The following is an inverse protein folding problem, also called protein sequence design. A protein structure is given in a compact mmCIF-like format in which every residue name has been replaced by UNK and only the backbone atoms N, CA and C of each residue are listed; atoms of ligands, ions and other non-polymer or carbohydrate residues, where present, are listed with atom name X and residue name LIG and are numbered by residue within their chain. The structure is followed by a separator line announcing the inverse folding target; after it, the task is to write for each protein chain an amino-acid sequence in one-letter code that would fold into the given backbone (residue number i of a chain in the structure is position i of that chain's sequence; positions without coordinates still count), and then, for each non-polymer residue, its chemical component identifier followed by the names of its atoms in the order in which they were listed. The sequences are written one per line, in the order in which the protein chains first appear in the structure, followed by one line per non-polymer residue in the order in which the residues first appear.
data_IF_013454568755
#
_entry.id   IF_013454568755
#
_cell.length_a   1.000
_cell.length_b   1.000
_cell.length_c   1.000
_cell.angle_alpha   90.00
_cell.angle_beta   90.00
_cell.angle_gamma   90.00
#
_symmetry.space_group_name_H-M   'P 1'
#
loop_
_entity.id
_entity.type
_entity.pdbx_description
1 polymer ?
#
# COMPACT_ATOMS: atom_id res chain seq x y z
N UNK A 1 16.13 -6.37 -18.18
CA UNK A 1 14.58 -6.87 -17.75
C UNK A 1 14.70 -5.97 -16.55
N UNK A 2 13.23 -4.94 -16.84
CA UNK A 2 13.26 -4.07 -15.31
C UNK A 2 12.94 -5.08 -13.99
N UNK A 3 13.64 -5.30 -13.08
CA UNK A 3 13.37 -5.99 -11.62
C UNK A 3 12.99 -5.18 -10.89
N UNK A 4 11.20 -5.61 -10.39
CA UNK A 4 10.63 -4.29 -10.40
C UNK A 4 11.12 -4.28 -8.25
N UNK A 5 11.46 -5.52 -8.04
CA UNK A 5 12.05 -5.98 -7.19
C UNK A 5 13.60 -5.01 -6.61
N UNK A 6 14.07 -4.72 -7.36
CA UNK A 6 15.71 -4.46 -7.13
C UNK A 6 14.93 -2.66 -7.23
N UNK A 7 14.11 -2.32 -7.51
CA UNK A 7 13.43 -0.87 -7.89
C UNK A 7 12.90 -0.36 -6.62
N UNK A 8 12.46 -1.21 -5.98
CA UNK A 8 11.37 -1.32 -4.94
C UNK A 8 12.66 -1.28 -4.01
N UNK A 9 13.76 -2.00 -3.68
CA UNK A 9 14.38 -1.59 -2.77
C UNK A 9 15.48 -0.82 -2.65
N UNK A 10 16.01 -0.97 -3.76
CA UNK A 10 16.94 0.60 -4.04
C UNK A 10 15.81 1.90 -3.77
N UNK A 11 14.69 2.08 -4.43
CA UNK A 11 14.19 3.45 -3.89
C UNK A 11 13.63 3.63 -2.28
N UNK A 12 13.58 2.67 -1.55
CA UNK A 12 13.27 2.24 0.17
C UNK A 12 14.74 1.92 1.04
N UNK A 13 15.44 2.12 0.45
CA UNK A 13 16.92 1.03 1.03
C UNK A 13 16.90 2.34 2.67
N UNK A 14 16.95 3.44 2.40
CA UNK A 14 17.32 4.74 3.26
C UNK A 14 16.64 4.88 4.48
N UNK A 15 15.11 3.92 4.15
CA UNK A 15 14.25 3.85 5.62
C UNK A 15 14.96 3.62 6.87
N UNK A 16 16.04 2.16 6.73
CA UNK A 16 16.63 1.45 7.56
C UNK A 16 17.39 2.18 8.52
N UNK A 17 18.54 3.48 7.61
CA UNK A 17 19.15 4.34 8.62
C UNK A 17 18.39 5.40 9.57
N UNK A 18 16.90 5.62 8.99
CA UNK A 18 16.56 6.58 9.65
C UNK A 18 15.86 5.84 10.90
N UNK A 19 15.48 4.35 10.36
CA UNK A 19 14.82 3.83 11.56
C UNK A 19 16.56 3.58 12.96
N UNK A 20 17.60 3.29 12.33
CA UNK A 20 18.45 3.31 13.76
C UNK A 20 18.62 4.43 14.59
N UNK A 21 18.42 5.97 13.83
CA UNK A 21 18.66 7.10 14.25
C UNK A 21 17.87 7.38 15.34
N UNK A 22 16.39 6.89 15.26
CA UNK A 22 15.60 7.08 15.94
C UNK A 22 15.64 6.57 17.34
N UNK A 23 16.52 4.85 17.37
CA UNK A 23 16.41 4.38 18.47
C UNK A 23 17.77 4.85 19.16
N UNK A 24 18.67 5.35 18.68
CA UNK A 24 19.82 5.87 18.82
C UNK A 24 19.51 7.35 20.17
N UNK A 25 18.70 8.33 19.60
CA UNK A 25 18.39 9.61 20.09
C UNK A 25 20.18 10.66 19.88
N UNK A 26 20.57 10.34 18.78
CA UNK A 26 22.09 10.63 19.00
C UNK A 26 21.86 12.45 19.53
N UNK A 27 20.82 13.46 18.99
CA UNK A 27 20.99 14.60 19.71
C UNK A 27 20.81 14.85 20.62
N UNK A 28 20.58 13.51 21.95
CA UNK A 28 20.29 14.11 23.35
C UNK A 28 19.01 14.78 23.39
N UNK A 29 17.69 14.62 22.61
CA UNK A 29 16.53 15.36 22.75
C UNK A 29 15.87 14.54 24.05
N UNK A 30 15.11 15.29 24.38
CA UNK A 30 13.92 14.72 25.60
C UNK A 30 13.51 13.36 25.70
N UNK A 31 13.48 12.74 26.18
CA UNK A 31 12.89 11.41 25.73
C UNK A 31 12.21 11.36 25.56
N UNK A 32 10.98 11.55 26.20
CA UNK A 32 9.06 12.07 25.88
C UNK A 32 9.06 12.53 24.78
N UNK A 33 9.46 13.36 24.21
CA UNK A 33 9.74 14.85 23.20
C UNK A 33 10.04 13.55 21.97
N UNK A 34 11.26 13.03 22.18
CA UNK A 34 11.97 12.47 21.02
C UNK A 34 11.20 11.38 20.82
N UNK A 35 11.00 10.61 21.25
CA UNK A 35 9.96 9.14 21.22
C UNK A 35 8.62 9.65 20.74
N UNK A 36 8.07 11.01 21.01
CA UNK A 36 6.49 11.67 20.28
C UNK A 36 6.80 12.10 18.54
N UNK A 37 8.35 12.46 18.69
CA UNK A 37 8.78 12.89 17.41
C UNK A 37 8.94 11.75 16.26
N UNK A 38 9.10 10.38 16.69
CA UNK A 38 9.49 9.32 16.01
C UNK A 38 8.35 9.15 15.28
N UNK A 39 7.38 8.47 16.02
CA UNK A 39 5.56 8.04 15.95
C UNK A 39 5.28 8.37 14.68
N UNK A 40 5.24 9.46 14.15
CA UNK A 40 4.92 10.34 12.62
C UNK A 40 5.86 9.80 11.94
N UNK A 41 7.16 9.74 12.54
CA UNK A 41 8.04 9.22 11.26
C UNK A 41 8.25 8.37 10.43
N UNK A 42 7.98 6.95 11.73
CA UNK A 42 7.89 5.39 11.97
C UNK A 42 6.26 5.16 11.12
N UNK A 43 5.40 5.96 10.99
CA UNK A 43 4.10 5.88 10.49
C UNK A 43 4.34 6.41 8.90
N UNK A 44 5.77 7.44 8.67
CA UNK A 44 5.28 8.02 7.05
C UNK A 44 6.19 6.83 6.44
N UNK A 45 7.04 6.03 7.17
CA UNK A 45 8.16 4.84 6.47
C UNK A 45 7.29 4.26 6.12
N UNK A 46 5.95 3.39 6.81
CA UNK A 46 4.98 2.26 6.67
C UNK A 46 4.15 2.70 5.65
N UNK A 47 3.37 3.81 5.49
CA UNK A 47 2.53 4.42 4.61
C UNK A 47 3.41 4.65 3.16
N UNK A 48 4.51 5.60 3.24
CA UNK A 48 5.45 5.62 2.27
C UNK A 48 6.01 4.64 1.43
N UNK A 49 6.15 3.40 2.25
CA UNK A 49 6.36 2.35 1.43
C UNK A 49 5.81 1.82 0.49
N UNK A 50 4.61 1.25 1.17
CA UNK A 50 3.62 0.62 0.48
C UNK A 50 2.98 1.37 -0.74
N UNK A 51 2.94 2.83 -0.36
CA UNK A 51 2.65 3.68 -1.82
C UNK A 51 3.72 3.50 -2.49
N UNK A 52 4.76 3.69 -2.59
CA UNK A 52 6.02 3.47 -3.52
C UNK A 52 5.99 2.43 -4.42
N UNK A 53 5.74 1.20 -3.54
CA UNK A 53 6.01 0.07 -3.98
C UNK A 53 4.82 -0.49 -5.18
N UNK A 54 3.90 -0.66 -4.56
CA UNK A 54 2.80 -0.24 -5.41
C UNK A 54 2.53 0.37 -6.61
N UNK A 55 2.92 1.75 -6.33
CA UNK A 55 3.43 2.79 -7.57
C UNK A 55 4.48 2.11 -8.69
N UNK A 56 5.66 1.59 -8.15
CA UNK A 56 6.26 0.74 -8.99
C UNK A 56 5.29 -0.64 -9.62
N UNK A 57 4.97 -1.29 -8.73
CA UNK A 57 4.18 -2.44 -9.55
C UNK A 57 3.30 -1.89 -10.46
N UNK A 58 2.69 -0.78 -10.40
CA UNK A 58 1.38 -0.50 -11.46
C UNK A 58 2.12 0.00 -12.19
N UNK A 59 3.33 0.57 -12.56
CA UNK A 59 4.07 1.22 -13.36
C UNK A 59 4.48 -0.03 -14.48
N UNK A 60 4.62 -1.18 -13.61
CA UNK A 60 5.45 -1.94 -14.41
C UNK A 60 4.17 -2.82 -15.13
N UNK A 61 3.11 -3.12 -14.70
CA UNK A 61 1.96 -3.66 -15.45
C UNK A 61 1.28 -2.94 -16.44
N UNK A 62 1.35 -1.56 -16.39
CA UNK A 62 0.75 -0.33 -17.43
C UNK A 62 2.15 -0.81 -18.33
N UNK A 63 3.29 -0.87 -18.14
CA UNK A 63 4.55 -1.83 -19.14
C UNK A 63 3.97 -2.98 -19.84
N UNK A 64 3.19 -3.83 -19.38
CA UNK A 64 2.87 -4.95 -19.97
C UNK A 64 2.01 -5.33 -21.08
N UNK A 65 1.26 -3.62 -21.03
CA UNK A 65 0.18 -3.17 -22.30
C UNK A 65 -1.01 -4.59 -22.44
N UNK A 66 -1.22 -4.97 -21.54
CA UNK A 66 -1.86 -6.42 -20.88
C UNK A 66 -3.66 -6.08 -21.41
N UNK A 67 -3.80 -7.54 -22.25
CA UNK A 67 -4.99 -7.26 -22.82
C UNK A 67 -6.30 -7.88 -21.26
N UNK A 68 -7.47 -7.39 -21.07
CA UNK A 68 -8.23 -7.45 -20.38
C UNK A 68 -8.70 -8.48 -20.05
N UNK A 69 -9.05 -9.19 -21.22
CA UNK A 69 -9.49 -10.80 -21.33
C UNK A 69 -8.05 -11.37 -20.50
N UNK A 70 -6.99 -11.61 -20.40
CA UNK A 70 -6.31 -12.46 -20.07
C UNK A 70 -6.29 -12.38 -18.84
N UNK A 71 -6.39 -11.33 -18.11
CA UNK A 71 -5.96 -10.86 -16.43
C UNK A 71 -7.48 -11.26 -15.70
N UNK A 72 -6.76 -11.42 -14.07
CA UNK A 72 -7.54 -11.39 -13.56
C UNK A 72 -8.76 -10.15 -12.96
N UNK A 73 -9.60 -10.92 -12.45
CA UNK A 73 -10.68 -10.01 -12.56
C UNK A 73 -10.31 -8.28 -11.63
N UNK A 74 -10.31 -8.63 -10.09
CA UNK A 74 -9.87 -7.73 -9.29
C UNK A 74 -8.56 -6.67 -10.09
N UNK A 75 -7.70 -6.92 -10.96
CA UNK A 75 -7.10 -6.09 -11.76
C UNK A 75 -8.00 -5.24 -12.94
N UNK A 76 -8.86 -6.18 -13.67
CA UNK A 76 -9.87 -5.21 -14.32
C UNK A 76 -11.15 -4.20 -13.58
N UNK A 77 -11.21 -4.64 -12.36
CA UNK A 77 -11.89 -3.44 -11.71
C UNK A 77 -10.81 -2.61 -11.14
N UNK A 78 -9.79 -2.50 -10.43
CA UNK A 78 -8.67 -1.63 -10.80
C UNK A 78 -8.83 -0.35 -11.95
N UNK A 79 -8.47 -1.32 -13.21
CA UNK A 79 -8.67 -0.17 -14.13
C UNK A 79 -9.64 0.20 -14.70
N UNK A 80 -11.03 -0.03 -14.26
CA UNK A 80 -12.40 0.87 -14.20
C UNK A 80 -12.56 1.92 -13.39
N UNK A 81 -11.53 1.38 -12.36
CA UNK A 81 -11.59 2.85 -10.92
C UNK A 81 -12.94 3.91 -10.69
N UNK A 82 -12.86 5.29 -11.42
CA UNK A 82 -13.86 5.98 -11.05
C UNK A 82 -14.94 5.84 -12.20
N UNK A 83 -14.83 4.78 -13.13
CA UNK A 83 -16.28 4.13 -14.15
C UNK A 83 -16.84 3.93 -12.77
N UNK A 84 -17.08 3.13 -11.87
CA UNK A 84 -17.87 2.86 -10.69
C UNK A 84 -18.88 4.06 -9.92
N UNK A 85 -17.84 4.92 -10.21
CA UNK A 85 -18.71 6.25 -9.36
C UNK A 85 -20.31 6.15 -10.40
N UNK A 86 -20.44 6.35 -11.41
CA UNK A 86 -21.71 6.47 -12.30
C UNK A 86 -22.70 5.16 -11.94
N UNK A 87 -22.06 4.21 -11.08
CA UNK A 87 -22.87 2.95 -10.60
C UNK A 87 -23.02 3.51 -9.07
N UNK A 88 -22.68 4.61 -8.29
CA UNK A 88 -22.93 4.65 -7.28
C UNK A 88 -24.12 5.46 -6.56
N UNK A 89 -25.34 4.87 -5.77
CA UNK A 89 -26.81 4.93 -5.80
C UNK A 89 -27.69 5.00 -6.38
N UNK A 90 -28.90 5.89 -6.72
CA UNK A 90 -29.89 5.25 -7.16
C UNK A 90 -29.37 5.76 -8.78
N UNK A 91 -29.18 4.60 -10.06
CA UNK A 91 -28.71 5.17 -10.94
C UNK A 91 -30.11 5.44 -12.36
N UNK A 92 -30.13 6.45 -12.81
CA UNK A 92 -30.68 6.81 -13.89
C UNK A 92 -30.20 6.11 -15.46
N UNK A 93 -30.70 5.76 -16.23
CA UNK A 93 -30.56 4.72 -17.26
C UNK A 93 -29.63 5.71 -18.12
N UNK A 94 -29.33 6.56 -18.42
CA UNK A 94 -27.89 7.47 -18.59
C UNK A 94 -26.65 7.29 -17.95
N UNK A 95 -26.67 6.93 -16.92
CA UNK A 95 -25.53 6.70 -16.07
C UNK A 95 -24.98 5.33 -16.11
N UNK A 96 -26.04 4.44 -16.50
CA UNK A 96 -26.05 3.21 -17.05
C UNK A 96 -25.14 2.67 -18.16
N UNK A 97 -26.13 3.42 -18.91
CA UNK A 97 -25.11 3.74 -20.77
C UNK A 97 -23.71 4.02 -20.51
N UNK A 98 -23.44 5.36 -19.97
CA UNK A 98 -22.10 5.64 -19.57
C UNK A 98 -21.54 4.75 -19.08
N UNK A 99 -21.52 4.25 -17.96
CA UNK A 99 -20.87 2.71 -17.75
C UNK A 99 -20.63 1.91 -18.51
N UNK A 100 -21.47 1.60 -19.37
CA UNK A 100 -21.73 0.12 -20.18
C UNK A 100 -20.87 0.28 -21.35
N UNK A 101 -20.46 1.77 -21.84
CA UNK A 101 -19.60 2.47 -22.51
C UNK A 101 -18.40 2.15 -22.51
N UNK A 102 -18.06 2.70 -21.39
CA UNK A 102 -16.51 2.66 -20.52
C UNK A 102 -16.03 1.06 -20.32
N UNK A 103 -16.93 0.29 -19.56
CA UNK A 103 -16.85 -1.11 -19.79
C UNK A 103 -16.36 -1.43 -21.13
N UNK A 104 -17.60 -1.24 -22.10
CA UNK A 104 -17.43 -1.85 -23.40
C UNK A 104 -15.97 -1.71 -24.29
N UNK A 105 -15.61 -0.31 -23.62
CA UNK A 105 -13.92 0.25 -24.49
C UNK A 105 -12.49 -0.15 -23.63
N UNK A 106 -13.15 -0.49 -22.39
CA UNK A 106 -11.66 -1.30 -21.87
C UNK A 106 -11.49 -2.39 -22.45
N UNK A 107 -12.41 -3.45 -22.92
CA UNK A 107 -11.87 -4.81 -23.59
C UNK A 107 -11.15 -4.27 -25.16
N UNK A 108 -11.44 -3.46 -25.84
CA UNK A 108 -10.83 -2.74 -27.03
C UNK A 108 -9.48 -2.28 -26.85
N UNK A 109 -8.98 -1.89 -25.90
CA UNK A 109 -7.46 -1.11 -25.33
C UNK A 109 -6.79 -2.21 -24.66
N UNK A 110 -5.44 -1.77 -24.37
CA UNK A 110 -4.75 -2.39 -23.31
C UNK A 110 -5.30 -1.85 -21.80
N UNK A 111 -4.95 -2.36 -20.91
CA UNK A 111 -5.28 -1.82 -19.50
C UNK A 111 -4.48 -1.15 -19.16
N UNK A 112 -5.14 -0.11 -18.82
CA UNK A 112 -4.23 0.74 -18.28
C UNK A 112 -4.77 1.35 -16.26
N UNK A 113 -4.05 1.36 -15.46
CA UNK A 113 -4.07 1.35 -13.97
C UNK A 113 -3.54 3.06 -13.62
N UNK A 114 -4.68 3.57 -13.28
CA UNK A 114 -4.50 4.95 -12.59
C UNK A 114 -3.38 5.11 -11.16
N UNK A 115 -2.11 5.59 -11.21
CA UNK A 115 -0.29 5.45 -10.30
C UNK A 115 -1.05 6.02 -9.18
N UNK A 116 -2.23 6.59 -8.83
CA UNK A 116 -2.87 7.06 -8.06
C UNK A 116 -2.97 5.84 -6.81
N UNK A 117 -2.53 5.86 -5.61
CA UNK A 117 -3.27 5.06 -4.65
C UNK A 117 -3.81 5.83 -3.50
N UNK A 118 -4.77 5.58 -3.15
CA UNK A 118 -5.40 6.03 -2.05
C UNK A 118 -5.45 5.02 -0.81
N UNK A 119 -4.69 5.51 0.11
CA UNK A 119 -4.29 4.91 1.64
C UNK A 119 -5.59 5.30 2.83
N UNK A 120 -6.59 6.33 1.67
CA UNK A 120 -7.29 7.16 2.81
C UNK A 120 -7.13 7.85 3.70
N UNK A 121 -5.51 8.23 4.27
CA UNK A 121 -4.97 9.39 4.59
C UNK A 121 -4.42 8.54 5.63
N UNK A 122 -4.75 6.90 6.22
CA UNK A 122 -4.47 6.02 7.20
C UNK A 122 -4.42 5.18 6.59
N UNK A 123 -2.90 4.57 6.49
CA UNK A 123 -2.80 3.00 6.46
C UNK A 123 -3.33 1.65 7.62
N UNK A 124 -4.44 1.44 7.69
CA UNK A 124 -4.33 0.55 9.16
C UNK A 124 -4.34 -0.92 8.28
N UNK A 125 -4.66 -1.85 9.29
CA UNK A 125 -5.13 -3.40 8.85
C UNK A 125 -6.14 -3.49 7.91
N UNK A 126 -7.31 -2.31 7.73
CA UNK A 126 -8.34 -2.40 7.15
C UNK A 126 -8.24 -2.50 5.51
N UNK A 127 -7.36 -1.13 5.42
CA UNK A 127 -6.73 -0.05 4.24
C UNK A 127 -5.69 -1.34 3.52
N UNK A 128 -4.90 -1.39 4.23
CA UNK A 128 -3.89 -2.92 4.20
C UNK A 128 -4.90 -4.42 3.56
N UNK A 129 -5.51 -4.61 4.22
CA UNK A 129 -6.78 -5.51 3.65
C UNK A 129 -6.90 -5.73 2.25
N UNK A 130 -7.92 -4.62 1.75
CA UNK A 130 -8.68 -3.98 0.70
C UNK A 130 -6.95 -4.35 -0.27
N UNK A 131 -6.05 -3.41 0.04
CA UNK A 131 -4.84 -3.18 -0.96
C UNK A 131 -4.63 -4.69 -1.23
N UNK A 132 -4.47 -5.52 -0.35
CA UNK A 132 -4.38 -7.18 -0.66
C UNK A 132 -5.24 -7.58 -1.18
N UNK A 133 -6.30 -7.82 -1.71
CA UNK A 133 -7.83 -8.23 -2.09
C UNK A 133 -7.73 -7.92 -3.73
N UNK A 134 -7.23 -6.31 -3.89
CA UNK A 134 -7.12 -5.02 -4.87
C UNK A 134 -5.99 -6.21 -6.06
N UNK A 135 -4.86 -6.32 -5.28
CA UNK A 135 -3.61 -7.49 -5.92
C UNK A 135 -3.70 -9.01 -5.81
N UNK A 136 -4.54 -8.75 -5.31
CA UNK A 136 -4.78 -10.79 -5.20
C UNK A 136 -3.55 -11.51 -3.81
N UNK A 137 -2.36 -10.33 -3.11
CA UNK A 137 -1.69 -10.68 -2.00
C UNK A 137 -2.74 -11.47 -0.93
N UNK A 138 -2.18 -12.67 -0.27
CA UNK A 138 -1.85 -13.03 0.80
C UNK A 138 -2.15 -12.03 2.32
N UNK A 139 -3.25 -11.66 2.68
CA UNK A 139 -3.15 -10.53 3.59
C UNK A 139 -2.85 -11.68 5.33
N UNK A 140 -2.98 -12.63 5.10
CA UNK A 140 -2.96 -13.61 6.63
C UNK A 140 -1.79 -13.52 6.60
N UNK A 141 -0.20 -13.21 6.05
CA UNK A 141 1.00 -13.37 6.31
C UNK A 141 1.39 -11.63 7.00
N UNK A 142 0.36 -10.60 7.22
CA UNK A 142 0.51 -9.51 8.06
C UNK A 142 0.08 -9.32 9.28
N UNK A 143 -0.98 -10.40 9.48
CA UNK A 143 -1.90 -10.44 10.29
C UNK A 143 -1.14 -10.07 12.01
N UNK A 144 0.15 -10.73 12.05
CA UNK A 144 0.43 -10.61 13.06
C UNK A 144 1.56 -9.33 13.15
N UNK A 145 1.34 -8.55 12.65
CA UNK A 145 1.89 -6.99 12.91
C UNK A 145 0.88 -5.92 12.72
N UNK A 146 0.20 -6.85 12.41
CA UNK A 146 -1.64 -5.68 12.14
C UNK A 146 -1.86 -4.90 13.37
N UNK A 147 -1.76 -4.74 14.37
CA UNK A 147 -2.30 -4.84 15.94
C UNK A 147 -1.32 -3.53 16.39
N UNK A 148 -0.15 -3.90 15.54
CA UNK A 148 0.87 -2.30 16.23
C UNK A 148 1.15 -1.68 14.99
N UNK A 149 0.66 -1.77 14.02
CA UNK A 149 0.98 -1.12 12.93
C UNK A 149 -1.00 0.00 13.36
N UNK A 150 -1.65 -0.79 13.42
CA UNK A 150 -3.35 0.23 13.51
C UNK A 150 -2.80 1.06 15.26
N UNK A 151 -2.10 0.27 16.12
CA UNK A 151 -1.72 1.37 17.57
C UNK A 151 -0.69 2.30 17.04
N UNK A 152 0.33 2.09 16.23
CA UNK A 152 0.84 2.83 15.88
C UNK A 152 0.17 4.18 15.16
N UNK A 153 -0.29 3.97 13.77
CA UNK A 153 -1.93 4.71 13.14
C UNK A 153 -2.30 5.67 14.31
N UNK A 154 -2.87 5.05 14.81
CA UNK A 154 -3.84 5.25 16.58
C UNK A 154 -2.69 6.67 17.08
N UNK A 155 -1.60 6.43 17.18
CA UNK A 155 -0.86 7.55 18.40
C UNK A 155 -0.51 8.54 17.16
N UNK A 156 -0.14 8.27 16.17
CA UNK A 156 0.05 9.27 15.09
C UNK A 156 -1.23 10.15 15.14
N UNK A 157 -2.07 9.98 14.69
CA UNK A 157 -3.31 10.82 14.76
C UNK A 157 -3.35 11.37 16.24
N UNK A 158 -3.02 10.96 16.78
CA UNK A 158 -3.64 12.07 18.18
C UNK A 158 -2.56 12.82 18.70
N UNK A 159 -1.36 12.53 18.08
CA UNK A 159 -0.06 13.18 18.25
C UNK A 159 -0.05 14.30 16.78
N UNK A 160 -1.20 14.42 16.00
CA UNK A 160 -1.27 15.12 15.49
C UNK A 160 -2.32 15.59 15.46
N UNK A 161 -3.12 15.61 16.36
CA UNK A 161 -4.30 16.07 16.91
C UNK A 161 -3.98 17.37 18.00
N UNK A 162 -3.02 17.07 18.18
CA UNK A 162 -2.37 17.37 19.92
C UNK A 162 -2.46 16.91 20.76
N UNK A 163 -3.11 15.93 21.18
CA UNK A 163 -3.03 15.08 22.39
C UNK A 163 -1.46 14.23 22.96
N UNK A 164 -1.77 14.72 24.30
CA UNK A 164 -0.26 14.10 24.92
C UNK A 164 -0.84 12.71 26.08
N UNK A 165 -1.62 12.07 25.47
CA UNK A 165 -1.84 11.04 26.58
C UNK A 165 -0.68 9.76 26.51
N UNK A 166 -0.40 9.62 25.30
CA UNK A 166 0.14 8.54 25.03
C UNK A 166 1.85 8.49 25.76
N UNK A 167 2.10 8.04 27.19
CA UNK A 167 3.45 7.98 27.65
C UNK A 167 4.20 6.15 26.42
N UNK A 168 5.47 6.95 25.97
CA UNK A 168 6.17 6.43 25.16
C UNK A 168 7.51 5.88 25.28
N UNK A 169 8.09 4.92 25.09
CA UNK A 169 9.46 4.38 25.55
C UNK A 169 10.35 3.60 24.30
N UNK A 170 11.37 3.27 24.68
CA UNK A 170 12.16 3.01 23.46
C UNK A 170 11.60 1.31 23.15
N UNK A 171 11.11 0.67 23.97
CA UNK A 171 10.18 -0.18 23.70
C UNK A 171 9.29 -0.45 22.50
N UNK A 172 8.22 0.92 22.96
CA UNK A 172 7.10 1.03 22.24
C UNK A 172 8.20 1.34 20.61
N UNK A 173 9.09 2.20 20.58
CA UNK A 173 9.55 2.51 19.32
C UNK A 173 9.93 1.01 18.57
N UNK A 174 11.08 0.30 19.38
CA UNK A 174 11.49 -0.64 18.90
C UNK A 174 10.45 -1.81 18.24
N UNK A 175 9.45 -1.97 18.89
CA UNK A 175 8.20 -2.55 18.79
C UNK A 175 7.41 -2.27 17.16
N UNK A 176 7.33 -0.70 16.81
CA UNK A 176 6.63 -0.43 15.93
C UNK A 176 7.80 -0.42 14.73
N UNK A 177 8.92 -0.16 15.10
CA UNK A 177 9.98 -0.41 13.63
C UNK A 177 9.81 -1.77 13.11
N UNK A 178 9.77 -2.70 14.17
CA UNK A 178 9.98 -4.22 13.82
C UNK A 178 8.53 -4.81 13.38
N UNK A 179 7.56 -4.29 13.89
CA UNK A 179 6.55 -4.40 13.25
C UNK A 179 6.33 -3.83 11.52
N UNK A 180 6.49 -2.67 11.32
CA UNK A 180 6.96 -2.04 9.92
C UNK A 180 7.47 -2.48 8.87
N UNK A 181 9.36 -2.83 9.38
CA UNK A 181 10.03 -3.38 9.11
C UNK A 181 9.80 -5.17 8.27
N UNK A 182 8.98 -6.19 9.19
CA UNK A 182 8.42 -7.17 9.26
C UNK A 182 7.49 -6.83 7.88
N UNK A 183 6.32 -5.78 7.57
CA UNK A 183 5.42 -5.85 7.15
C UNK A 183 5.57 -5.43 5.46
N UNK A 184 7.14 -4.45 5.71
CA UNK A 184 7.26 -4.43 4.31
C UNK A 184 8.04 -5.39 3.44
N UNK A 185 8.97 -6.20 4.18
CA UNK A 185 9.24 -7.68 3.67
C UNK A 185 7.92 -8.43 3.74
N UNK A 186 7.11 -8.40 4.10
CA UNK A 186 5.98 -9.29 3.50
C UNK A 186 5.37 -8.59 2.44
N UNK A 187 5.43 -7.71 2.01
CA UNK A 187 4.53 -6.55 1.08
C UNK A 187 5.48 -7.10 -0.26
N UNK A 188 7.20 -7.15 0.45
CA UNK A 188 8.23 -7.12 -0.80
C UNK A 188 7.77 -8.67 -1.42
N UNK A 189 7.22 -10.11 -0.52
CA UNK A 189 7.76 -11.02 -0.84
C UNK A 189 6.08 -11.50 -1.35
N UNK A 190 5.34 -10.28 -1.45
CA UNK A 190 3.40 -10.66 -2.15
C UNK A 190 3.92 -10.04 -3.65
N UNK A 191 4.68 -9.08 -3.76
CA UNK A 191 4.97 -8.49 -5.11
C UNK A 191 5.88 -9.06 -5.75
N UNK A 192 6.57 -9.71 -5.26
CA UNK A 192 7.69 -10.61 -5.76
C UNK A 192 7.02 -11.40 -6.23
N UNK A 193 6.44 -12.37 -5.78
CA UNK A 193 5.50 -13.88 -6.08
C UNK A 193 4.75 -13.25 -6.89
N UNK A 194 3.80 -12.09 -7.21
CA UNK A 194 2.94 -11.64 -7.80
C UNK A 194 3.43 -11.69 -9.41
N UNK A 195 4.62 -10.80 -9.21
CA UNK A 195 5.59 -10.85 -10.64
C UNK A 195 5.73 -12.18 -11.36
N UNK A 196 6.32 -12.86 -10.53
CA UNK A 196 7.31 -14.01 -10.52
C UNK A 196 6.53 -15.28 -11.00
N UNK A 197 5.71 -15.25 -10.52
CA UNK A 197 4.49 -16.17 -11.06
C UNK A 197 3.34 -15.89 -11.94
N UNK A 198 3.84 -14.77 -12.42
CA UNK A 198 2.52 -13.93 -13.21
C UNK A 198 1.45 -13.87 -13.06
N UNK A 199 1.13 -13.64 -11.60
CA UNK A 199 -0.45 -13.81 -10.71
C UNK A 199 -1.79 -12.54 -11.49
N UNK A 200 -1.21 -11.29 -12.30
CA UNK A 200 -1.75 -10.74 -12.96
C UNK A 200 -2.66 -11.64 -13.89
N UNK A 201 -2.14 -12.43 -14.55
CA UNK A 201 -2.98 -13.69 -15.70
C UNK A 201 -3.88 -14.62 -15.16
N UNK A 202 -4.84 -14.86 -15.75
CA UNK A 202 -5.67 -15.94 -15.96
C UNK A 202 -5.36 -17.01 -16.19
N UNK A 203 -5.46 -18.26 -15.17
CA UNK A 203 -4.85 -19.99 -15.25
C UNK A 203 -5.29 -19.93 -17.14
N UNK A 204 -3.67 -20.37 -17.57
CA UNK A 204 -3.73 -21.02 -18.97
C UNK A 204 -3.95 -20.27 -19.83
N UNK A 205 -3.54 -18.49 -19.21
CA UNK A 205 -3.74 -17.44 -20.33
C UNK A 205 -2.13 -17.00 -21.10
N UNK A 206 -1.10 -18.25 -21.11
CA UNK A 206 0.31 -18.54 -21.61
C UNK A 206 0.13 -18.47 -22.55
#
# INVERSE_FOLDING_TARGET
MHDVIEEISASNSWRDGEFAKFKLNAANVDKNLWFRMCIPMIYAHWEGFVVSSLRILISYLNSLELNPKNIRTNLVVIGLGDSYKTLSGKQSFVQRIEFTDKFSSLYKESLKFAKKIDTKSNLRSNVLEELCKMFGFNYENFIEYTSDIDRLVNIRNSIAHGENAFLLDLENIDKYIKAVTAATDVLLREIQRFVEDKEYLLPGST
#
